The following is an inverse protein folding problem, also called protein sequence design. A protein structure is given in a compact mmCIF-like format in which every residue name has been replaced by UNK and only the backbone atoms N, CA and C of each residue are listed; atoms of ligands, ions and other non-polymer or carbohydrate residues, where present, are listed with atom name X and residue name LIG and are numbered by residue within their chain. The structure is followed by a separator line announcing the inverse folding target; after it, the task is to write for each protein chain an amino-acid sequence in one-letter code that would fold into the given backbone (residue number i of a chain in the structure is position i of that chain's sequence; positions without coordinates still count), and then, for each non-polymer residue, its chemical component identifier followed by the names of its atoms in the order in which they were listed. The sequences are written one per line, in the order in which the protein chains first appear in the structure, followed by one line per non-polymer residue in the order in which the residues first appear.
data_IF_771546506994
#
_entry.id   IF_771546506994
#
_cell.length_a   1.000
_cell.length_b   1.000
_cell.length_c   1.000
_cell.angle_alpha   90.00
_cell.angle_beta   90.00
_cell.angle_gamma   90.00
#
_symmetry.space_group_name_H-M   'P 1'
#
loop_
_entity.id
_entity.type
_entity.pdbx_description
1 polymer ?
#
# COMPACT_ATOMS: atom_id res chain seq x y z
N UNK A 1 -2.22 -0.08 2.88
CA UNK A 1 -3.75 0.23 1.79
C UNK A 1 -3.94 -0.85 1.20
N UNK A 2 -5.36 -1.11 0.66
CA UNK A 2 -5.55 -1.85 0.17
C UNK A 2 -6.90 -0.68 -0.63
N UNK A 3 -6.95 -1.57 -1.81
CA UNK A 3 -8.19 -1.38 -3.01
C UNK A 3 -7.84 -1.60 -4.49
N UNK A 4 -9.00 -1.88 -5.67
CA UNK A 4 -8.89 -2.12 -6.79
C UNK A 4 -7.74 -1.15 -7.29
N UNK A 5 -7.58 -1.84 -8.70
CA UNK A 5 -7.28 -0.75 -9.82
C UNK A 5 -7.96 -0.03 -10.07
N UNK A 6 -7.21 1.61 -10.26
CA UNK A 6 -7.77 2.77 -10.55
C UNK A 6 -8.84 3.39 -9.02
N UNK A 7 -8.69 2.80 -8.04
CA UNK A 7 -9.30 3.37 -6.83
C UNK A 7 -8.31 4.24 -6.29
N UNK A 8 -7.36 4.84 -6.77
CA UNK A 8 -6.63 6.52 -6.49
C UNK A 8 -6.12 6.11 -4.85
N UNK A 9 -5.70 4.67 -4.46
CA UNK A 9 -4.70 4.67 -3.17
C UNK A 9 -3.51 5.18 -3.50
N UNK A 10 -2.82 5.13 -4.52
CA UNK A 10 -1.40 6.01 -4.27
C UNK A 10 -1.51 7.38 -4.55
N UNK A 11 -2.65 8.39 -4.49
CA UNK A 11 -3.17 9.35 -4.65
C UNK A 11 -3.46 9.52 -3.12
N UNK A 12 -4.16 8.83 -2.96
CA UNK A 12 -4.70 8.89 -1.06
C UNK A 12 -3.44 8.91 -0.04
N UNK A 13 -2.47 8.38 -0.72
CA UNK A 13 -1.03 8.19 0.07
C UNK A 13 -0.48 9.50 -0.28
N UNK A 14 -0.45 9.85 -1.27
CA UNK A 14 0.18 11.43 -1.32
C UNK A 14 -0.30 12.64 -0.86
N UNK A 15 -1.51 12.53 -1.09
CA UNK A 15 -2.54 13.73 -0.69
C UNK A 15 -2.85 13.36 0.79
N UNK A 16 -3.15 12.37 1.25
CA UNK A 16 -3.75 12.13 2.83
C UNK A 16 -2.79 12.15 3.51
N UNK A 17 -1.45 11.23 3.49
CA UNK A 17 -0.43 11.06 4.54
C UNK A 17 0.85 12.30 4.11
N UNK A 18 0.56 12.69 2.82
CA UNK A 18 1.86 13.32 2.36
C UNK A 18 2.95 13.12 2.28
N UNK A 19 3.33 13.54 1.27
CA UNK A 19 5.50 12.74 0.79
C UNK A 19 6.25 13.90 1.52
N UNK A 20 7.23 13.50 2.34
CA UNK A 20 7.99 14.60 3.30
C UNK A 20 8.77 14.93 2.31
N UNK A 21 9.26 14.90 1.23
CA UNK A 21 10.55 15.03 0.32
C UNK A 21 10.02 14.48 -1.32
N UNK A 22 9.98 15.11 -2.47
CA UNK A 22 9.81 14.59 -3.98
C UNK A 22 10.91 13.52 -4.13
N UNK A 23 10.46 12.91 -4.43
CA UNK A 23 11.17 11.36 -4.51
C UNK A 23 11.75 10.46 -3.87
N UNK A 24 11.55 10.68 -2.43
CA UNK A 24 11.69 10.12 -1.04
C UNK A 24 10.30 9.36 -1.14
N UNK A 25 10.41 8.24 -0.82
CA UNK A 25 9.37 7.77 -0.71
C UNK A 25 8.82 7.00 1.31
N UNK A 26 9.40 7.94 1.34
CA UNK A 26 8.86 8.47 3.22
C UNK A 26 7.15 9.81 3.16
N UNK A 27 6.77 9.02 3.81
CA UNK A 27 5.32 10.26 4.36
C UNK A 27 6.00 11.20 5.28
N UNK A 28 5.18 12.58 5.11
CA UNK A 28 5.57 13.50 6.23
C UNK A 28 5.31 13.17 7.55
N UNK A 29 4.85 12.01 7.97
CA UNK A 29 4.63 11.51 9.30
C UNK A 29 5.71 10.76 9.38
N UNK A 30 6.59 10.32 8.39
CA UNK A 30 7.96 9.36 8.53
C UNK A 30 7.62 8.15 8.27
N UNK A 31 6.81 7.34 7.99
CA UNK A 31 6.30 6.28 7.08
C UNK A 31 6.78 5.84 5.97
N UNK A 32 7.65 4.46 6.00
CA UNK A 32 8.14 4.53 5.04
C UNK A 32 7.25 3.81 4.25
N UNK A 33 7.01 4.19 2.26
CA UNK A 33 6.18 3.40 1.16
C UNK A 33 6.84 2.23 0.54
N UNK A 34 6.07 1.24 0.76
CA UNK A 34 6.48 0.03 0.61
C UNK A 34 5.29 -0.10 -0.71
N UNK A 35 5.86 0.07 -1.85
CA UNK A 35 5.12 -0.34 -2.97
C UNK A 35 6.21 -0.99 -4.46
N UNK A 36 5.72 -1.94 -4.60
CA UNK A 36 6.33 -2.72 -6.43
C UNK A 36 6.07 -1.96 -7.42
N UNK A 37 5.09 -0.89 -7.57
CA UNK A 37 4.78 -0.67 -8.89
C UNK A 37 5.64 0.90 -8.81
N UNK A 38 6.11 1.78 -8.35
CA UNK A 38 6.79 2.81 -8.25
C UNK A 38 8.30 2.27 -9.18
N UNK A 39 8.98 1.06 -7.93
CA UNK A 39 10.31 0.58 -8.54
C UNK A 39 9.81 -0.16 -10.03
N UNK A 40 8.87 -1.13 -10.37
CA UNK A 40 8.57 -1.65 -11.73
C UNK A 40 8.47 -0.69 -12.69
N UNK A 41 7.66 0.80 -12.81
CA UNK A 41 8.03 2.05 -13.33
C UNK A 41 9.01 2.41 -13.59
N UNK A 42 10.07 2.53 -12.72
CA UNK A 42 11.36 3.35 -12.48
C UNK A 42 11.85 2.15 -14.08
N UNK A 43 12.05 1.15 -13.54
CA UNK A 43 12.39 -0.27 -14.30
C UNK A 43 12.19 -0.40 -16.21
N UNK A 44 11.09 -0.02 -16.23
CA UNK A 44 10.50 0.17 -17.24
C UNK A 44 11.03 1.29 -18.11
N UNK A 45 11.70 2.77 -17.47
CA UNK A 45 11.61 4.35 -18.03
C UNK A 45 13.06 3.47 -18.28
N UNK A 46 13.99 3.44 -17.53
CA UNK A 46 15.24 2.82 -17.96
C UNK A 46 15.55 1.98 -18.96
N UNK A 47 14.44 0.84 -19.08
CA UNK A 47 14.70 0.20 -20.13
C UNK A 47 14.00 0.70 -21.55
N UNK A 48 13.43 1.81 -21.40
CA UNK A 48 12.93 2.45 -22.38
C UNK A 48 11.66 1.55 -22.91
N UNK A 49 10.98 0.86 -22.33
CA UNK A 49 9.86 0.38 -22.09
C UNK A 49 8.49 1.02 -22.09
N UNK A 50 7.79 0.54 -23.21
CA UNK A 50 6.41 1.40 -23.03
C UNK A 50 5.46 0.76 -21.49
N UNK A 51 4.49 1.98 -21.24
CA UNK A 51 3.87 1.90 -19.64
C UNK A 51 2.86 1.45 -20.07
N UNK A 52 1.95 0.72 -21.82
CA UNK A 52 0.69 0.45 -21.34
C UNK A 52 1.30 -1.20 -21.17
N UNK A 53 0.51 -2.16 -20.77
CA UNK A 53 0.42 -3.54 -20.40
C UNK A 53 0.09 -3.94 -21.42
N UNK A 54 -0.39 -3.84 -22.55
CA UNK A 54 -1.02 -4.43 -23.71
C UNK A 54 -0.02 -5.84 -24.23
N UNK A 55 -0.68 -6.72 -24.49
CA UNK A 55 -0.07 -8.18 -24.54
C UNK A 55 0.54 -7.79 -26.37
N UNK A 56 0.17 -7.25 -26.86
CA UNK A 56 0.52 -7.38 -28.25
C UNK A 56 2.47 -6.83 -28.82
N UNK A 57 3.11 -6.36 -27.81
CA UNK A 57 4.00 -5.79 -28.12
C UNK A 57 5.17 -6.85 -28.59
N UNK A 58 4.94 -7.88 -28.12
CA UNK A 58 5.99 -8.91 -28.25
C UNK A 58 7.09 -8.57 -26.61
N UNK A 59 6.99 -7.42 -26.30
CA UNK A 59 7.84 -7.10 -24.69
C UNK A 59 7.32 -7.82 -23.56
N UNK A 60 6.52 -9.11 -23.64
CA UNK A 60 5.55 -9.22 -22.35
C UNK A 60 7.18 -10.45 -21.33
N UNK A 61 7.73 -10.57 -21.81
CA UNK A 61 8.65 -11.51 -21.55
C UNK A 61 9.92 -10.68 -20.63
N UNK A 62 10.33 -9.78 -21.09
CA UNK A 62 10.75 -8.30 -20.73
C UNK A 62 10.42 -7.59 -19.20
N UNK A 63 9.26 -7.52 -19.59
CA UNK A 63 8.07 -6.81 -18.47
C UNK A 63 8.35 -7.42 -16.89
N UNK A 64 7.70 -8.65 -17.88
CA UNK A 64 8.00 -9.68 -16.40
C UNK A 64 8.69 -10.14 -15.74
N UNK A 65 10.13 -10.12 -16.17
CA UNK A 65 11.22 -9.74 -16.24
C UNK A 65 11.55 -8.87 -14.80
N UNK A 66 11.63 -7.54 -15.23
CA UNK A 66 11.54 -6.43 -14.77
C UNK A 66 10.43 -6.47 -13.38
N UNK A 67 9.16 -6.90 -13.85
CA UNK A 67 8.04 -7.08 -12.92
C UNK A 67 8.52 -7.59 -11.59
N UNK A 68 9.63 -9.12 -11.89
CA UNK A 68 9.78 -9.50 -10.56
C UNK A 68 10.86 -9.28 -10.25
N UNK A 69 12.10 -8.35 -11.09
CA UNK A 69 13.23 -7.73 -9.82
C UNK A 69 12.41 -6.58 -9.06
N UNK A 70 11.26 -5.84 -9.78
CA UNK A 70 10.68 -4.82 -8.78
C UNK A 70 10.37 -5.48 -7.53
N UNK A 71 9.52 -6.27 -7.27
CA UNK A 71 9.14 -7.41 -6.50
C UNK A 71 10.16 -7.67 -5.53
N UNK A 72 11.19 -8.15 -5.92
CA UNK A 72 12.71 -8.57 -5.36
C UNK A 72 13.20 -7.55 -4.04
N UNK A 73 13.27 -6.49 -5.05
CA UNK A 73 13.91 -5.40 -4.61
C UNK A 73 13.23 -4.63 -3.34
N UNK A 74 11.76 -4.41 -3.54
CA UNK A 74 10.51 -3.72 -2.38
C UNK A 74 10.70 -5.35 -1.08
N UNK A 75 10.81 -6.22 -1.55
CA UNK A 75 10.97 -6.86 -0.69
C UNK A 75 12.00 -6.87 0.40
N UNK A 76 12.86 -6.62 -0.64
CA UNK A 76 14.56 -6.37 0.24
C UNK A 76 14.59 -4.80 1.21
N UNK A 77 13.25 -3.78 0.57
CA UNK A 77 13.26 -2.68 1.16
C UNK A 77 12.46 -2.86 2.50
N UNK A 78 11.05 -3.66 2.13
CA UNK A 78 10.54 -3.76 3.64
C UNK A 78 11.13 -4.80 4.92
N UNK A 79 11.98 -6.06 4.44
CA UNK A 79 12.77 -6.46 5.41
C UNK A 79 13.59 -5.29 6.22
N UNK A 80 14.37 -4.73 5.11
CA UNK A 80 15.20 -3.85 6.08
C UNK A 80 14.59 -2.98 6.98
N UNK A 81 13.27 -2.42 6.51
CA UNK A 81 12.56 -1.32 7.44
C UNK A 81 12.11 -2.04 8.35
N UNK A 82 11.67 -3.29 8.20
CA UNK A 82 11.22 -4.27 9.75
C UNK A 82 12.11 -4.69 10.59
N UNK A 83 13.49 -4.92 10.37
CA UNK A 83 14.71 -5.17 10.73
C UNK A 83 15.05 -3.62 11.66
N UNK A 84 14.67 -1.78 10.96
CA UNK A 84 15.10 -1.19 11.40
C UNK A 84 13.86 -0.93 12.39
N UNK A 85 12.98 -1.59 12.71
CA UNK A 85 11.58 -1.45 13.19
C UNK A 85 10.93 0.22 12.58
N UNK A 86 10.99 0.39 11.32
CA UNK A 86 10.62 1.60 11.03
C UNK A 86 8.56 1.03 10.36
N UNK A 87 8.18 2.18 10.73
CA UNK A 87 6.72 2.65 10.45
C UNK A 87 6.70 2.10 8.93
N UNK A 88 5.42 1.83 8.46
CA UNK A 88 5.39 2.01 7.36
C UNK A 88 4.05 1.54 6.60
N UNK A 89 4.13 2.13 5.65
CA UNK A 89 2.40 1.80 4.66
C UNK A 89 2.89 1.13 3.44
N UNK A 90 2.22 -0.03 3.50
CA UNK A 90 2.56 -0.91 2.63
C UNK A 90 1.07 -1.28 1.56
N UNK A 91 1.47 -0.60 0.53
CA UNK A 91 0.41 -0.62 -0.94
C UNK A 91 0.10 -1.74 -1.56
N UNK A 92 -0.88 -2.09 -1.92
CA UNK A 92 -1.41 -3.64 -2.72
C UNK A 92 -2.77 -3.30 -2.91
N UNK A 93 -2.84 -4.09 -3.74
CA UNK A 93 -4.73 -4.02 -4.38
C UNK A 93 -5.69 -4.64 -3.46
N UNK A 94 -5.33 -5.12 -2.33
CA UNK A 94 -6.86 -6.40 -1.63
C UNK A 94 -7.13 -7.31 -2.27
N UNK A 95 -6.61 -7.70 -3.79
CA UNK A 95 -7.56 -8.96 -3.96
C UNK A 95 -6.94 -10.75 -3.23
N UNK A 96 -5.82 -10.64 -2.74
CA UNK A 96 -5.03 -11.24 -2.25
C UNK A 96 -5.00 -11.66 -0.63
N UNK A 97 -6.19 -12.06 -0.24
CA UNK A 97 -6.98 -12.12 1.15
C UNK A 97 -5.63 -12.54 2.19
N UNK A 98 -5.41 -13.75 1.56
CA UNK A 98 -4.13 -14.89 2.41
C UNK A 98 -2.94 -13.98 2.53
N UNK A 99 -2.30 -13.59 1.54
CA UNK A 99 -0.96 -12.88 1.62
C UNK A 99 -1.25 -11.73 2.16
N UNK A 100 -2.40 -10.81 2.47
CA UNK A 100 -2.46 -9.62 3.21
C UNK A 100 -2.79 -10.12 4.59
N UNK A 101 -3.36 -10.97 4.67
CA UNK A 101 -3.50 -11.17 6.57
C UNK A 101 -2.41 -12.08 6.96
N UNK A 102 -1.45 -13.29 6.35
CA UNK A 102 -0.25 -13.60 6.63
C UNK A 102 0.73 -12.82 6.74
N UNK A 103 0.87 -11.81 5.89
CA UNK A 103 1.71 -11.02 5.93
C UNK A 103 1.74 -9.89 7.13
N UNK A 104 -0.02 -9.34 7.73
CA UNK A 104 -0.21 -8.75 8.67
C UNK A 104 -0.12 -9.29 10.22
N UNK A 105 -0.51 -10.70 9.85
CA UNK A 105 -0.12 -11.78 10.92
C UNK A 105 1.41 -11.36 11.51
N UNK A 106 2.11 -12.23 10.74
CA UNK A 106 3.80 -11.88 11.10
C UNK A 106 4.26 -10.31 11.36
N UNK A 107 3.47 -9.09 10.85
CA UNK A 107 3.92 -7.91 11.35
C UNK A 107 3.21 -8.13 13.14
N UNK A 108 1.68 -8.48 13.14
CA UNK A 108 2.12 -8.18 14.85
C UNK A 108 2.30 -9.06 15.82
N UNK A 109 3.09 -10.29 15.29
CA UNK A 109 3.86 -11.54 15.89
C UNK A 109 4.90 -10.73 16.42
N UNK A 110 5.87 -10.09 15.58
CA UNK A 110 6.84 -9.09 15.98
C UNK A 110 6.99 -7.95 16.25
N UNK A 111 5.56 -6.95 16.81
CA UNK A 111 5.16 -6.37 17.71
C UNK A 111 4.43 -5.24 16.85
N UNK A 112 4.44 -5.11 15.81
CA UNK A 112 3.65 -3.91 14.79
C UNK A 112 2.16 -3.99 15.37
N UNK A 113 1.73 -2.64 15.38
CA UNK A 113 0.28 -2.10 15.53
C UNK A 113 0.18 -2.31 13.71
N UNK A 114 -1.02 -3.31 13.61
CA UNK A 114 -1.31 -3.33 11.87
C UNK A 114 -2.84 -2.97 11.81
N UNK A 115 -2.80 -1.52 10.20
CA UNK A 115 -4.16 -1.18 10.45
C UNK A 115 -4.46 -0.99 9.15
N UNK A 116 -5.69 -1.12 8.38
CA UNK A 116 -6.10 -1.21 6.84
C UNK A 116 -6.93 -0.37 6.60
N UNK A 117 -6.25 0.55 6.07
CA UNK A 117 -7.03 1.51 4.81
C UNK A 117 -7.52 1.05 3.96
N UNK A 118 -9.03 0.65 2.98
CA UNK A 118 -9.43 0.14 2.21
C UNK A 118 -9.89 1.27 1.17
N UNK A 119 -9.56 1.82 0.31
CA UNK A 119 -10.00 3.09 -0.83
C UNK A 119 -10.65 2.26 -2.14
N UNK A 120 -11.57 2.56 -1.51
CA UNK A 120 -13.21 1.73 -2.81
C UNK A 120 -12.98 2.59 -3.19
N UNK A 121 -14.05 2.08 -4.36
CA UNK A 121 -14.63 3.42 -5.60
C UNK A 121 -15.53 1.75 -6.34
N UNK A 122 -16.47 2.58 -7.06
CA UNK A 122 -17.46 1.52 -8.35
C UNK A 122 -16.52 1.61 -9.29
N UNK A 123 -17.30 0.58 -9.80
CA UNK A 123 -16.74 -0.07 -11.51
C UNK A 123 -16.27 0.70 -12.15
N UNK A 124 -17.39 1.26 -12.67
CA UNK A 124 -17.13 2.36 -13.34
C UNK A 124 -16.51 3.83 -13.06
N UNK A 125 -16.06 4.06 -12.46
CA UNK A 125 -15.37 5.20 -11.77
C UNK A 125 -13.73 4.19 -12.18
N UNK A 126 -13.28 3.35 -11.71
CA UNK A 126 -12.44 2.30 -11.63
C UNK A 126 -11.98 2.43 -13.13
N UNK A 127 -12.93 1.94 -13.87
CA UNK A 127 -12.92 1.95 -15.26
C UNK A 127 -12.17 3.42 -15.90
N UNK A 128 -12.62 3.57 -15.73
CA UNK A 128 -12.69 5.72 -16.18
C UNK A 128 -10.91 6.18 -15.97
N UNK A 129 -11.14 5.90 -14.39
CA UNK A 129 -9.21 6.36 -13.82
C UNK A 129 -8.87 5.10 -14.56
N UNK A 130 -8.83 4.18 -14.88
CA UNK A 130 -7.71 3.39 -15.86
C UNK A 130 -7.67 4.09 -16.69
N UNK A 131 -8.28 4.87 -17.37
CA UNK A 131 -8.13 5.21 -19.14
C UNK A 131 -7.09 6.27 -19.28
N UNK A 132 -7.21 7.23 -17.97
CA UNK A 132 -6.87 8.19 -17.79
C UNK A 132 -4.90 8.17 -17.23
N UNK A 133 -4.49 7.13 -16.95
CA UNK A 133 -3.04 6.62 -16.07
C UNK A 133 -1.94 6.49 -17.55
N UNK A 134 -0.86 6.88 -17.05
CA UNK A 134 0.08 6.39 -18.38
C UNK A 134 0.55 5.12 -18.09
N UNK A 135 0.30 4.25 -17.23
CA UNK A 135 0.14 2.59 -17.23
C UNK A 135 -1.47 2.33 -17.23
N UNK A 136 -1.76 1.73 -18.28
CA UNK A 136 -3.34 1.33 -18.88
C UNK A 136 -3.12 0.18 -18.19
N UNK A 137 -4.00 -0.52 -17.31
CA UNK A 137 -4.07 -2.39 -17.22
C UNK A 137 -5.19 -2.32 -18.54
N UNK A 138 -5.41 -3.72 -18.67
CA UNK A 138 -6.54 -4.19 -19.56
C UNK A 138 -7.99 -3.80 -18.58
N UNK A 139 -9.11 -3.79 -19.70
CA UNK A 139 -9.98 -4.04 -18.27
C UNK A 139 -10.57 -5.05 -18.12
N UNK A 140 -10.42 -5.97 -18.61
CA UNK A 140 -10.99 -7.28 -18.31
C UNK A 140 -9.82 -7.47 -17.12
N UNK A 141 -8.86 -7.39 -16.49
CA UNK A 141 -8.02 -7.33 -15.52
C UNK A 141 -8.86 -6.27 -14.56
N UNK A 142 -9.05 -5.06 -14.74
CA UNK A 142 -9.77 -3.89 -13.29
C UNK A 142 -10.95 -4.41 -13.48
N UNK A 143 -11.78 -5.00 -13.88
CA UNK A 143 -12.98 -6.08 -13.47
C UNK A 143 -12.74 -6.86 -12.86
N UNK A 144 -12.05 -8.09 -13.28
CA UNK A 144 -11.84 -8.77 -12.41
C UNK A 144 -11.16 -8.67 -10.90
N UNK A 145 -10.25 -7.93 -10.94
CA UNK A 145 -9.44 -7.71 -9.54
C UNK A 145 -10.35 -6.84 -8.74
N UNK A 146 -11.60 -6.22 -9.57
CA UNK A 146 -12.36 -5.00 -8.82
C UNK A 146 -13.45 -6.25 -8.15
N UNK A 147 -14.27 -7.05 -9.09
CA UNK A 147 -14.48 -7.79 -7.93
C UNK A 147 -14.07 -8.87 -6.98
N UNK A 148 -12.85 -9.46 -6.99
CA UNK A 148 -12.03 -9.93 -6.00
C UNK A 148 -11.73 -8.95 -4.82
N UNK A 149 -11.60 -7.77 -5.11
CA UNK A 149 -11.52 -7.12 -4.03
C UNK A 149 -12.52 -6.64 -3.23
N UNK A 150 -13.91 -6.49 -3.74
CA UNK A 150 -15.04 -6.59 -3.59
C UNK A 150 -15.51 -7.52 -2.49
N UNK A 151 -15.07 -8.56 -2.65
CA UNK A 151 -15.37 -9.77 -2.25
C UNK A 151 -14.62 -10.28 -0.89
N UNK A 152 -13.54 -9.32 -0.85
CA UNK A 152 -12.52 -9.83 0.09
C UNK A 152 -13.01 -8.49 1.62
N UNK A 153 -13.88 -7.57 1.08
CA UNK A 153 -13.91 -6.08 2.16
C UNK A 153 -14.35 -6.84 3.46
N UNK A 154 -15.34 -7.42 3.73
CA UNK A 154 -15.88 -7.83 4.75
C UNK A 154 -15.68 -8.97 4.96
N UNK A 155 -14.26 -9.77 4.48
CA UNK A 155 -13.60 -10.46 5.06
C UNK A 155 -12.26 -10.13 6.01
N UNK A 156 -12.03 -8.75 5.58
CA UNK A 156 -10.59 -7.57 5.83
C UNK A 156 -11.25 -7.04 6.93
N UNK A 157 -12.83 -6.67 7.36
CA UNK A 157 -13.27 -6.03 8.33
C UNK A 157 -13.28 -7.35 9.34
N UNK A 158 -13.68 -8.43 9.38
CA UNK A 158 -13.74 -9.01 10.23
C UNK A 158 -12.27 -9.88 10.82
N UNK A 159 -11.04 -9.63 10.01
CA UNK A 159 -9.83 -9.85 9.95
C UNK A 159 -9.42 -8.91 11.08
N UNK A 160 -9.47 -7.53 10.73
CA UNK A 160 -8.65 -6.31 11.22
C UNK A 160 -9.00 -5.51 12.38
N UNK A 161 -10.43 -6.56 12.35
CA UNK A 161 -11.78 -5.65 13.42
C UNK A 161 -11.71 -4.14 13.19
N UNK A 162 -13.12 -3.55 13.52
CA UNK A 162 -13.54 -2.42 13.38
C UNK A 162 -12.58 -1.34 13.94
N UNK A 163 -12.08 -1.22 14.81
CA UNK A 163 -11.09 -0.55 15.14
C UNK A 163 -9.52 -0.42 14.63
N UNK A 164 -9.30 -1.01 13.60
CA UNK A 164 -8.37 -1.46 12.41
C UNK A 164 -8.27 -0.82 11.19
N UNK A 165 -9.26 -1.27 10.95
CA UNK A 165 -10.31 -1.36 9.27
C UNK A 165 -10.78 0.24 9.12
N UNK A 166 -10.62 1.06 8.24
CA UNK A 166 -11.46 1.83 7.70
C UNK A 166 -11.36 1.46 6.18
N UNK A 167 -12.84 2.27 5.31
CA UNK A 167 -13.15 2.29 4.43
C UNK A 167 -12.94 3.49 3.99
N UNK A 168 -12.32 4.22 2.99
CA UNK A 168 -12.56 5.18 2.26
C UNK A 168 -13.30 5.28 1.16
N UNK A 169 -14.36 5.72 0.45
CA UNK A 169 -15.32 5.96 -0.66
C UNK A 169 -14.07 7.00 -1.52
N UNK A 170 -13.80 6.72 -2.30
CA UNK A 170 -13.30 7.46 -3.04
C UNK A 170 -13.96 7.52 -4.86
N UNK A 171 -15.24 8.07 -4.91
CA UNK A 171 -15.84 7.82 -6.30
C UNK A 171 -16.17 9.42 -6.62
N UNK A 172 -15.80 9.97 -5.96
CA UNK A 172 -15.72 11.24 -5.75
C UNK A 172 -14.37 11.77 -5.66
N UNK A 173 -13.65 12.63 -6.43
CA UNK A 173 -11.96 13.00 -5.90
C UNK A 173 -12.71 14.54 -4.76
N UNK A 174 -12.11 14.21 -3.98
CA UNK A 174 -12.55 15.76 -2.99
C UNK A 174 -11.42 15.51 -1.83
N UNK A 175 -10.93 17.17 -1.44
CA UNK A 175 -10.39 17.42 -0.29
C UNK A 175 -9.97 16.35 1.04
N UNK A 176 -11.51 16.45 1.40
CA UNK A 176 -12.30 16.03 2.17
C UNK A 176 -12.00 14.24 2.40
N UNK A 177 -11.90 13.42 1.72
CA UNK A 177 -11.60 11.63 1.25
C UNK A 177 -10.19 12.12 2.06
N UNK A 178 -9.22 12.58 1.03
CA UNK A 178 -7.49 12.77 1.38
C UNK A 178 -7.53 13.14 3.05
N UNK A 179 -8.13 13.95 3.36
CA UNK A 179 -8.21 14.91 4.73
C UNK A 179 -8.29 13.84 5.57
N UNK A 180 -9.55 13.25 5.33
CA UNK A 180 -9.85 11.76 6.54
C UNK A 180 -8.85 10.57 6.08
N UNK A 181 -8.27 10.42 5.09
CA UNK A 181 -7.20 9.23 5.01
C UNK A 181 -5.98 9.67 6.11
N UNK A 182 -5.41 11.12 6.05
CA UNK A 182 -4.42 11.87 7.00
C UNK A 182 -5.19 11.83 8.45
N UNK A 183 -6.53 11.74 8.85
CA UNK A 183 -6.96 12.33 9.99
C UNK A 183 -6.75 10.94 10.63
N UNK A 184 -7.16 9.98 9.97
CA UNK A 184 -7.25 8.36 10.79
C UNK A 184 -5.39 8.13 10.64
N UNK A 185 -4.74 8.01 9.78
CA UNK A 185 -3.22 7.72 10.00
C UNK A 185 -2.61 8.70 11.56
N UNK A 186 -3.01 9.94 11.33
CA UNK A 186 -2.72 10.42 12.48
C UNK A 186 -3.35 9.86 13.85
N UNK A 187 -4.70 9.38 14.00
CA UNK A 187 -5.30 8.91 14.81
C UNK A 187 -4.61 7.55 15.18
N UNK A 188 -3.90 6.86 14.38
CA UNK A 188 -3.46 5.77 14.15
C UNK A 188 -2.15 5.58 15.16
N UNK A 189 -1.47 6.76 14.25
CA UNK A 189 0.01 7.00 14.83
C UNK A 189 0.19 7.48 16.23
N UNK A 190 -0.89 8.27 17.04
CA UNK A 190 -1.06 9.08 17.92
C UNK A 190 -1.28 8.02 19.11
N UNK A 191 -1.87 6.71 18.83
CA UNK A 191 -2.03 5.49 19.43
C UNK A 191 -0.85 5.29 20.60
N UNK A 192 -1.25 5.11 21.57
CA UNK A 192 0.08 4.17 22.98
C UNK A 192 0.08 2.83 22.34
N UNK A 193 1.36 2.75 22.20
CA UNK A 193 1.53 1.33 21.53
C UNK A 193 1.30 0.61 23.75
N UNK A 194 0.30 -0.40 23.10
CA UNK A 194 -0.14 -1.95 24.04
C UNK A 194 0.17 -3.10 23.40
N UNK A 195 1.38 -3.14 22.29
CA UNK A 195 2.02 -4.45 21.96
C UNK A 195 3.00 -4.73 22.84
N UNK A 196 3.22 -5.94 24.00
CA UNK A 196 3.78 -6.40 24.83
C UNK A 196 5.00 -6.48 24.04
N UNK A 197 5.38 -6.78 22.89
CA UNK A 197 6.72 -7.15 22.34
C UNK A 197 7.41 -6.55 22.24
N UNK A 198 6.63 -5.10 20.99
CA UNK A 198 6.57 -3.10 21.16
C UNK A 198 7.67 -2.90 21.98
N UNK A 199 6.46 -2.79 23.60
CA UNK A 199 6.78 -2.28 24.76
C UNK A 199 8.09 -2.78 25.45
N UNK A 200 8.66 -4.09 25.23
CA UNK A 200 9.87 -4.45 25.62
C UNK A 200 10.95 -3.84 24.60
N UNK A 201 10.82 -3.93 24.02
CA UNK A 201 12.32 -3.56 22.45
C UNK A 201 12.20 -2.03 23.26
N UNK A 202 11.03 -1.21 22.76
CA UNK A 202 11.27 -0.03 23.06
C UNK A 202 12.00 0.18 24.78
N UNK A 203 11.27 -0.37 25.86
CA UNK A 203 12.28 -0.25 26.72
C UNK A 203 13.54 -0.58 26.82
N UNK A 204 14.02 -2.01 26.05
CA UNK A 204 15.29 -1.80 25.87
C UNK A 204 16.18 -1.22 25.51
N UNK A 205 15.81 -0.47 24.37
CA UNK A 205 16.56 0.71 23.70
C UNK A 205 16.85 2.18 24.48
N UNK A 206 15.79 2.27 25.52
CA UNK A 206 15.77 3.32 26.42
C UNK A 206 16.88 3.16 27.01
N UNK A 207 17.16 1.74 27.68
CA UNK A 207 17.67 1.62 28.93
C UNK A 207 19.38 1.31 27.92
N UNK A 208 19.65 1.19 27.03
CA UNK A 208 20.81 1.03 25.96
C UNK A 208 21.13 2.71 25.46
N UNK A 209 20.41 3.47 25.70
CA UNK A 209 20.72 5.25 25.26
C UNK A 209 20.99 5.86 26.90
N UNK A 210 20.93 4.94 27.99
CA UNK A 210 21.30 6.01 29.23
C UNK A 210 22.67 5.30 29.94
N UNK A 211 23.31 4.35 28.93
CA UNK A 211 24.91 3.76 29.21
C UNK A 211 25.37 4.57 28.19
#
# INVERSE_FOLDING_TARGET
MAGGPGSGKSYAVELGIGQAQKGVKVTAQGLKVVNSDDVFEKYLKDAKLDFKMQAATGQGKERDALRQRAKVLTKKKQDNYIEGRLGMVIDGTGKDYNKITTDASTLKQIGYDVHMIFVNTSLEVALERNTQRPRQVPEKIVIDSWNQVQQNIGKFQRFFGNKNFVIVDNNEVSDDVFDMVGKEVRRMLRKKVDNHIAKNWIDNQLKMKQR
#
